data_IF_022157583721
#
_entry.id   IF_022157583721
#
_cell.length_a   1.000
_cell.length_b   1.000
_cell.length_c   1.000
_cell.angle_alpha   90.00
_cell.angle_beta   90.00
_cell.angle_gamma   90.00
#
_symmetry.space_group_name_H-M   'P 1'
#
loop_
_entity.id
_entity.type
_entity.pdbx_description
1 polymer ?
#
# COMPACT_ATOMS: atom_id res chain seq x y z
N UNK A 1 -5.07 21.57 16.58
CA UNK A 1 -6.41 20.47 17.18
C UNK A 1 -5.98 19.75 18.16
N UNK A 2 -6.76 19.40 19.57
CA UNK A 2 -6.35 18.85 20.73
C UNK A 2 -6.67 17.56 20.07
N UNK A 3 -5.67 16.60 20.85
CA UNK A 3 -5.62 14.96 20.72
C UNK A 3 -7.11 14.70 21.26
N UNK A 4 -7.56 14.72 22.32
CA UNK A 4 -8.81 14.48 22.87
C UNK A 4 -10.05 14.84 22.58
N UNK A 5 -9.94 15.41 21.57
CA UNK A 5 -11.16 16.39 20.61
C UNK A 5 -11.33 15.50 19.62
N UNK A 6 -10.19 15.25 19.14
CA UNK A 6 -10.43 13.96 17.68
C UNK A 6 -10.82 12.41 18.28
N UNK A 7 -10.48 12.19 19.30
CA UNK A 7 -10.75 10.95 19.97
C UNK A 7 -12.31 10.58 20.15
N UNK A 8 -12.88 11.76 20.67
CA UNK A 8 -14.15 12.16 21.16
C UNK A 8 -15.35 11.96 20.23
N UNK A 9 -14.79 12.21 18.62
CA UNK A 9 -15.87 12.70 17.59
C UNK A 9 -15.58 11.53 17.08
N UNK A 10 -14.73 10.67 16.90
CA UNK A 10 -14.77 9.09 16.49
C UNK A 10 -15.25 7.75 17.40
N UNK A 11 -16.10 8.34 18.41
CA UNK A 11 -16.54 6.82 18.73
C UNK A 11 -17.82 6.37 18.21
N UNK A 12 -17.86 4.93 17.45
CA UNK A 12 -19.41 4.64 16.70
C UNK A 12 -20.12 4.94 18.17
N UNK A 13 -21.53 4.92 17.58
CA UNK A 13 -22.36 5.02 17.96
C UNK A 13 -22.95 3.67 18.66
N UNK A 14 -23.05 2.78 19.58
CA UNK A 14 -23.33 2.19 20.46
C UNK A 14 -24.18 1.13 19.84
N UNK A 15 -25.32 2.11 18.86
CA UNK A 15 -26.37 0.76 18.21
C UNK A 15 -25.79 -0.06 17.01
N UNK A 16 -24.82 0.37 16.21
CA UNK A 16 -23.85 -0.59 15.67
C UNK A 16 -23.38 -1.45 15.89
N UNK A 17 -22.79 -1.45 17.65
CA UNK A 17 -22.24 -2.70 17.84
C UNK A 17 -23.62 -3.74 18.69
N UNK A 18 -24.46 -2.94 18.30
CA UNK A 18 -25.38 -4.17 19.04
C UNK A 18 -26.51 -4.63 17.71
N UNK A 19 -26.15 -4.07 16.09
CA UNK A 19 -26.26 -4.78 14.98
C UNK A 19 -26.32 -6.35 15.12
N UNK A 20 -26.73 -7.25 14.11
CA UNK A 20 -26.25 -8.53 14.01
C UNK A 20 -25.66 -8.12 12.54
N UNK A 21 -24.58 -8.98 11.85
CA UNK A 21 -23.91 -9.22 10.74
C UNK A 21 -25.33 -8.95 9.78
N UNK A 22 -26.17 -10.00 10.18
CA UNK A 22 -27.20 -9.81 8.94
C UNK A 22 -27.41 -8.39 9.05
N UNK A 23 -28.28 -7.91 9.84
CA UNK A 23 -29.01 -6.85 10.00
C UNK A 23 -27.72 -5.73 9.10
N UNK A 24 -26.75 -5.51 9.32
CA UNK A 24 -26.21 -5.01 8.75
C UNK A 24 -25.77 -4.90 7.44
N UNK A 25 -25.63 -6.18 6.95
CA UNK A 25 -25.28 -6.46 5.09
C UNK A 25 -26.72 -6.12 4.95
N UNK A 26 -28.04 -6.13 5.42
CA UNK A 26 -29.48 -5.97 4.41
C UNK A 26 -29.45 -3.98 4.23
N UNK A 27 -29.10 -3.31 5.97
CA UNK A 27 -28.87 -2.32 5.33
C UNK A 27 -27.96 -1.74 4.31
N UNK A 28 -26.56 -2.13 4.53
CA UNK A 28 -25.93 -1.70 3.53
C UNK A 28 -25.97 -2.00 2.39
N UNK A 29 -26.99 -3.28 1.84
CA UNK A 29 -27.03 -3.45 0.76
C UNK A 29 -28.40 -2.55 -0.28
N UNK A 30 -29.29 -2.18 1.07
CA UNK A 30 -30.48 -1.37 0.94
C UNK A 30 -29.79 0.49 0.59
N UNK A 31 -28.58 0.73 1.18
CA UNK A 31 -28.30 1.85 1.47
C UNK A 31 -27.34 2.30 -0.22
N UNK A 32 -26.39 1.05 -0.56
CA UNK A 32 -26.11 0.94 -1.82
C UNK A 32 -26.84 1.15 -2.99
N UNK A 33 -28.40 0.50 -2.83
CA UNK A 33 -29.43 0.22 -3.90
C UNK A 33 -29.82 1.68 -4.23
N UNK A 34 -29.97 2.69 -2.98
CA UNK A 34 -31.13 4.12 -2.60
C UNK A 34 -29.91 4.75 -3.67
N UNK A 35 -28.00 4.93 -3.27
CA UNK A 35 -27.52 5.67 -3.85
C UNK A 35 -27.35 5.33 -5.04
N UNK A 36 -27.43 3.79 -5.52
CA UNK A 36 -26.62 3.83 -7.24
C UNK A 36 -25.41 4.04 -7.87
N UNK A 37 -25.71 4.92 -8.88
CA UNK A 37 -24.36 5.35 -9.41
C UNK A 37 -23.80 6.54 -8.81
N UNK A 38 -24.58 6.99 -7.11
CA UNK A 38 -23.72 7.98 -6.80
C UNK A 38 -22.74 7.29 -5.96
N UNK A 39 -22.89 6.59 -5.86
CA UNK A 39 -21.81 5.66 -4.90
C UNK A 39 -20.67 5.12 -5.39
N UNK A 40 -19.50 4.97 -5.52
CA UNK A 40 -18.20 3.75 -5.64
C UNK A 40 -17.82 3.34 -4.22
N UNK A 41 -17.44 1.90 -4.33
CA UNK A 41 -16.95 1.84 -2.95
C UNK A 41 -15.72 0.67 -3.38
N UNK A 42 -14.19 1.68 -3.85
CA UNK A 42 -13.07 1.02 -3.66
C UNK A 42 -12.77 0.39 -2.74
N UNK A 43 -12.10 -0.80 -2.90
CA UNK A 43 -11.76 -1.78 -2.18
C UNK A 43 -10.47 -2.46 -2.45
N UNK A 44 -9.31 -2.13 -1.46
CA UNK A 44 -7.96 -3.23 -1.15
C UNK A 44 -8.22 -4.70 -0.86
N UNK A 45 -7.23 -5.33 -1.26
CA UNK A 45 -7.00 -6.89 -1.59
C UNK A 45 -6.85 -7.50 -0.27
N UNK A 46 -6.80 -6.59 0.72
CA UNK A 46 -6.34 -6.82 2.51
C UNK A 46 -7.62 -6.73 3.16
N UNK A 47 -8.25 -6.15 2.30
CA UNK A 47 -9.58 -5.95 3.67
C UNK A 47 -9.97 -7.27 4.01
N UNK A 48 -11.22 -7.20 4.76
CA UNK A 48 -12.28 -8.62 5.65
C UNK A 48 -12.92 -8.90 4.42
N UNK A 49 -13.39 -9.95 4.83
CA UNK A 49 -14.40 -10.33 3.89
C UNK A 49 -15.63 -10.75 4.17
N UNK A 50 -15.90 -9.38 5.56
CA UNK A 50 -17.38 -9.06 5.53
C UNK A 50 -17.42 -7.71 4.78
N UNK A 51 -16.45 -6.69 4.20
CA UNK A 51 -16.36 -5.41 3.65
C UNK A 51 -16.49 -5.90 1.77
N UNK A 52 -15.31 -6.56 1.57
CA UNK A 52 -15.15 -7.08 0.26
C UNK A 52 -16.56 -6.96 -0.67
N UNK A 53 -17.37 -7.73 -0.01
CA UNK A 53 -18.47 -8.40 -1.04
C UNK A 53 -19.79 -6.92 -1.29
N UNK A 54 -19.30 -5.53 -0.45
CA UNK A 54 -19.89 -4.90 -0.72
C UNK A 54 -19.02 -3.76 -1.70
N UNK A 55 -17.84 -3.75 -1.93
CA UNK A 55 -17.02 -3.14 -3.51
C UNK A 55 -17.23 -3.15 -4.73
N UNK A 56 -17.65 -2.44 -5.29
CA UNK A 56 -17.75 -2.03 -6.60
C UNK A 56 -16.55 -2.15 -7.48
N UNK A 57 -15.13 -2.49 -7.09
CA UNK A 57 -14.01 -2.58 -7.14
C UNK A 57 -13.13 -3.29 -6.45
N UNK A 58 -11.77 -4.16 -6.96
CA UNK A 58 -11.36 -4.59 -5.82
C UNK A 58 -9.67 -4.51 -6.56
N UNK A 59 -9.05 -4.53 -5.91
CA UNK A 59 -7.68 -4.37 -6.62
C UNK A 59 -6.37 -3.87 -5.28
N UNK A 60 -5.02 -3.49 -6.20
CA UNK A 60 -3.85 -3.57 -5.52
C UNK A 60 -4.17 -1.82 -5.69
N UNK A 61 -3.06 -1.20 -4.74
CA UNK A 61 -2.74 0.29 -4.70
C UNK A 61 -2.73 0.80 -6.13
N UNK A 62 -2.46 0.59 -7.19
CA UNK A 62 -2.10 0.99 -8.58
C UNK A 62 -3.70 0.68 -9.00
N UNK A 63 -3.90 -0.64 -9.14
CA UNK A 63 -5.44 -0.80 -10.01
C UNK A 63 -6.47 0.23 -9.34
N UNK A 64 -6.98 0.60 -8.27
CA UNK A 64 -7.43 1.32 -7.46
C UNK A 64 -7.22 2.90 -7.87
N UNK A 65 -5.75 3.00 -7.59
CA UNK A 65 -5.37 4.45 -8.27
C UNK A 65 -6.19 5.07 -9.33
N UNK A 66 -5.64 4.23 -10.86
CA UNK A 66 -6.01 3.86 -12.15
C UNK A 66 -8.15 4.01 -12.20
N UNK A 67 -8.65 2.94 -11.18
CA UNK A 67 -10.04 2.93 -11.14
C UNK A 67 -10.40 4.21 -11.00
N UNK A 68 -9.64 4.75 -9.47
CA UNK A 68 -10.61 6.08 -9.23
C UNK A 68 -10.05 7.15 -10.32
N UNK A 69 -9.11 7.31 -11.11
CA UNK A 69 -9.12 8.54 -11.73
C UNK A 69 -9.90 8.32 -12.94
N UNK A 70 -10.79 7.22 -13.13
CA UNK A 70 -11.59 7.33 -14.34
C UNK A 70 -12.53 7.11 -13.73
N UNK A 71 -13.20 6.77 -12.66
CA UNK A 71 -14.46 7.36 -12.16
C UNK A 71 -14.85 8.81 -12.10
N UNK A 72 -15.92 9.33 -13.16
CA UNK A 72 -16.42 10.64 -13.19
C UNK A 72 -17.56 10.46 -12.81
N UNK A 73 -18.03 9.49 -12.50
CA UNK A 73 -19.67 9.22 -12.55
C UNK A 73 -20.08 9.28 -10.50
N UNK A 74 -19.63 8.89 -10.10
CA UNK A 74 -19.81 8.61 -8.23
C UNK A 74 -19.66 10.25 -7.95
N UNK A 75 -20.17 10.44 -6.89
CA UNK A 75 -19.88 11.87 -6.00
C UNK A 75 -19.77 11.50 -4.85
N UNK A 76 -19.92 10.05 -4.33
CA UNK A 76 -19.43 9.51 -2.92
C UNK A 76 -18.63 8.44 -3.67
N UNK A 77 -17.09 8.67 -2.99
CA UNK A 77 -16.04 7.30 -3.39
C UNK A 77 -16.22 7.00 -1.79
N UNK A 78 -16.24 5.78 -1.57
CA UNK A 78 -16.26 5.35 0.41
C UNK A 78 -15.06 4.56 -0.02
N UNK A 79 -13.78 4.72 0.53
CA UNK A 79 -12.06 4.12 0.01
C UNK A 79 -12.52 2.75 1.14
N UNK A 80 -12.77 1.66 1.40
CA UNK A 80 -11.85 0.81 1.79
C UNK A 80 -10.40 0.14 2.01
N UNK A 81 -9.73 1.00 2.07
CA UNK A 81 -8.28 0.79 1.88
C UNK A 81 -7.76 2.12 3.11
N UNK A 82 -6.30 2.23 3.21
CA UNK A 82 -6.04 2.70 3.85
C UNK A 82 -6.11 4.66 3.93
N UNK A 83 -5.12 5.53 4.75
CA UNK A 83 -5.66 6.53 4.69
C UNK A 83 -4.56 7.55 3.47
N UNK A 84 -3.37 6.80 3.09
CA UNK A 84 -2.58 7.18 1.84
C UNK A 84 -3.39 6.88 0.50
N UNK A 85 -4.23 5.69 0.63
CA UNK A 85 -4.70 5.38 -0.72
C UNK A 85 -6.53 6.59 -1.13
N UNK A 86 -6.78 6.81 0.64
CA UNK A 86 -7.86 7.58 -0.03
C UNK A 86 -7.78 8.82 -0.18
N UNK A 87 -6.43 9.62 -0.01
CA UNK A 87 -5.20 10.48 -0.22
C UNK A 87 -5.36 11.08 -1.80
N UNK A 88 -4.68 9.71 -2.34
CA UNK A 88 -4.54 9.17 -3.58
C UNK A 88 -5.65 9.09 -4.47
N UNK A 89 -6.77 8.80 -4.13
CA UNK A 89 -8.20 9.03 -4.56
C UNK A 89 -8.48 10.53 -4.76
N UNK A 90 -8.50 10.99 -3.71
CA UNK A 90 -9.16 12.59 -3.56
C UNK A 90 -8.07 13.47 -4.70
N UNK A 91 -6.82 12.75 -4.55
CA UNK A 91 -5.89 13.93 -5.83
C UNK A 91 -6.27 13.45 -7.08
N UNK A 92 -6.43 12.40 -7.38
CA UNK A 92 -6.73 12.16 -9.09
C UNK A 92 -8.14 12.36 -9.33
N UNK A 93 -9.36 12.43 -8.21
CA UNK A 93 -10.78 12.77 -8.52
C UNK A 93 -11.18 13.91 -8.75
N UNK A 94 -12.39 14.60 -9.25
CA UNK A 94 -12.81 15.84 -9.57
C UNK A 94 -13.16 16.56 -8.56
N UNK A 95 -13.06 17.69 -8.65
CA UNK A 95 -13.36 18.62 -6.85
C UNK A 95 -14.46 18.47 -6.65
N UNK A 96 -15.75 18.11 -7.55
CA UNK A 96 -17.21 17.31 -6.72
C UNK A 96 -17.63 16.33 -6.43
N UNK A 97 -16.30 15.50 -6.28
CA UNK A 97 -16.04 14.14 -5.71
C UNK A 97 -15.63 14.31 -4.26
N UNK A 98 -16.18 13.24 -3.72
CA UNK A 98 -16.30 13.20 -1.80
C UNK A 98 -15.61 12.18 -1.93
N UNK A 99 -14.22 11.79 -1.19
CA UNK A 99 -13.84 10.57 -0.94
C UNK A 99 -13.88 10.61 0.46
N UNK A 100 -14.49 9.64 1.00
CA UNK A 100 -14.36 9.23 3.02
C UNK A 100 -14.11 8.06 2.91
N UNK A 101 -13.25 8.06 4.02
CA UNK A 101 -12.15 6.89 4.66
C UNK A 101 -13.39 6.25 6.25
N UNK A 102 -14.05 5.27 6.19
CA UNK A 102 -14.85 4.83 6.83
C UNK A 102 -14.52 4.76 8.33
N UNK A 103 -12.88 4.43 8.46
CA UNK A 103 -12.09 5.04 10.29
C UNK A 103 -11.03 5.50 9.90
N UNK A 104 -10.79 6.78 10.08
CA UNK A 104 -9.73 7.83 9.85
C UNK A 104 -8.38 6.99 10.46
N UNK A 105 -8.47 5.69 11.63
CA UNK A 105 -7.50 5.45 11.98
C UNK A 105 -6.88 3.99 11.19
N UNK A 106 -8.02 3.69 10.26
CA UNK A 106 -7.33 3.68 9.12
C UNK A 106 -5.86 3.66 8.27
N UNK A 107 -4.69 4.18 8.92
CA UNK A 107 -3.12 4.23 8.39
C UNK A 107 -2.84 3.52 7.93
N UNK A 108 -1.07 3.46 7.64
CA UNK A 108 -0.11 2.37 7.11
C UNK A 108 1.37 2.68 7.89
N UNK A 109 1.82 2.13 8.85
CA UNK A 109 2.61 2.37 9.44
C UNK A 109 3.87 2.50 8.73
N UNK A 110 3.96 1.99 7.36
CA UNK A 110 5.31 1.98 7.22
C UNK A 110 5.44 3.48 6.48
N UNK A 111 3.71 3.91 5.72
CA UNK A 111 3.72 5.45 5.15
C UNK A 111 4.10 6.18 6.28
N UNK A 112 4.03 6.17 7.21
CA UNK A 112 4.05 7.02 8.49
C UNK A 112 5.45 6.87 8.96
N UNK A 113 6.30 6.01 8.65
CA UNK A 113 7.79 6.12 8.69
C UNK A 113 8.62 7.34 7.56
N UNK A 114 7.81 7.41 6.63
CA UNK A 114 8.77 8.71 6.11
C UNK A 114 7.62 9.99 6.52
N UNK A 115 8.27 10.54 7.48
CA UNK A 115 7.45 11.99 7.44
C UNK A 115 7.98 13.14 6.92
N UNK A 116 7.26 14.23 6.53
CA UNK A 116 7.85 14.99 5.55
C UNK A 116 8.93 16.11 6.12
N UNK A 117 8.59 16.16 7.47
CA UNK A 117 9.59 17.15 8.15
C UNK A 117 11.57 16.27 7.86
N UNK A 118 11.10 14.61 8.14
CA UNK A 118 12.20 14.44 8.32
C UNK A 118 12.69 14.07 7.07
N UNK A 119 11.82 13.60 5.82
CA UNK A 119 12.37 14.18 4.48
C UNK A 119 13.22 15.16 4.18
N UNK A 120 12.52 16.32 4.22
CA UNK A 120 12.87 18.06 4.34
C UNK A 120 14.24 18.18 5.03
N UNK A 121 14.11 17.39 6.02
CA UNK A 121 15.53 17.45 7.25
C UNK A 121 17.20 16.36 6.13
N UNK A 122 16.48 15.42 5.77
CA UNK A 122 17.26 14.55 4.91
C UNK A 122 17.96 14.78 3.29
N UNK A 123 17.14 15.88 2.94
CA UNK A 123 17.60 16.20 1.32
C UNK A 123 18.81 17.17 1.46
N UNK A 124 18.21 18.20 1.94
CA UNK A 124 20.03 18.95 1.98
C UNK A 124 20.97 18.18 2.73
N UNK A 125 21.45 17.35 3.03
CA UNK A 125 22.57 16.17 3.82
C UNK A 125 23.10 15.49 2.80
N UNK A 126 21.85 14.92 1.88
CA UNK A 126 21.98 13.99 0.71
C UNK A 126 22.41 14.57 -0.45
N UNK A 127 22.12 15.95 -0.60
CA UNK A 127 22.60 17.67 -1.75
C UNK A 127 23.88 17.20 -1.43
N UNK A 128 24.26 17.74 -0.10
CA UNK A 128 25.66 18.15 0.65
C UNK A 128 26.74 16.57 0.10
N UNK A 129 26.22 15.78 0.11
CA UNK A 129 27.06 14.45 -0.37
C UNK A 129 27.04 13.91 -1.68
N UNK A 130 26.25 13.90 -2.53
CA UNK A 130 26.01 13.53 -3.65
C UNK A 130 25.49 14.18 -4.26
N UNK A 131 25.81 15.83 -4.36
CA UNK A 131 25.41 16.82 -5.36
C UNK A 131 23.78 16.62 -5.73
N UNK A 132 23.70 17.04 -7.24
CA UNK A 132 22.56 16.98 -8.00
C UNK A 132 22.35 16.34 -8.81
N UNK A 133 22.99 15.00 -8.00
CA UNK A 133 22.81 13.42 -8.44
C UNK A 133 21.44 12.83 -8.12
N UNK A 134 20.64 12.68 -7.53
CA UNK A 134 19.59 11.94 -6.89
C UNK A 134 18.42 12.48 -7.62
N UNK A 135 17.59 11.24 -7.83
CA UNK A 135 15.94 11.37 -8.24
C UNK A 135 15.31 10.32 -7.11
N UNK A 136 14.67 11.37 -6.21
CA UNK A 136 13.33 10.87 -5.39
C UNK A 136 12.72 9.86 -5.92
N UNK A 137 12.21 8.72 -5.41
CA UNK A 137 11.21 7.87 -6.00
C UNK A 137 10.35 7.05 -4.71
N UNK A 138 9.34 7.78 -4.29
CA UNK A 138 8.67 7.28 -3.60
C UNK A 138 7.14 5.94 -3.88
N UNK A 139 7.24 4.81 -2.92
CA UNK A 139 6.65 3.92 -2.80
C UNK A 139 4.65 4.71 -2.96
N UNK A 140 4.22 4.17 -3.68
CA UNK A 140 2.46 4.88 -3.68
C UNK A 140 1.73 4.57 -1.95
N UNK A 141 2.74 3.80 -1.15
CA UNK A 141 2.24 3.55 0.38
C UNK A 141 3.27 4.70 1.06
N UNK A 142 2.90 6.12 0.45
CA UNK A 142 3.53 6.86 1.28
C UNK A 142 2.15 8.12 1.37
N UNK A 143 2.53 9.17 2.32
CA UNK A 143 1.21 10.21 2.19
C UNK A 143 1.59 11.32 1.09
N UNK A 144 0.19 12.08 0.74
CA UNK A 144 0.13 13.07 -0.11
C UNK A 144 1.15 14.28 -0.22
N UNK A 145 1.74 14.33 0.75
CA UNK A 145 2.63 15.44 1.11
C UNK A 145 4.11 14.42 1.10
N UNK A 146 4.37 13.53 1.16
CA UNK A 146 5.56 13.00 0.14
C UNK A 146 5.70 12.44 -1.51
N UNK A 147 4.80 12.57 -1.65
CA UNK A 147 4.46 12.35 -3.01
C UNK A 147 4.75 13.84 -3.72
N UNK A 148 4.40 15.23 -3.22
CA UNK A 148 4.30 16.32 -3.28
C UNK A 148 6.05 16.23 -3.45
N UNK A 149 6.62 16.28 -2.28
CA UNK A 149 8.01 16.33 -2.53
C UNK A 149 8.55 15.77 -3.35
N UNK A 150 8.52 14.72 -3.91
CA UNK A 150 9.04 13.66 -4.76
C UNK A 150 8.58 14.42 -6.30
N UNK A 151 7.41 15.08 -6.29
CA UNK A 151 6.88 15.22 -7.67
C UNK A 151 7.65 16.82 -7.60
N UNK A 152 7.99 17.40 -7.22
CA UNK A 152 8.43 18.96 -7.10
C UNK A 152 9.99 18.71 -7.54
N UNK A 153 10.48 17.90 -7.13
CA UNK A 153 11.96 17.66 -7.10
C UNK A 153 12.29 16.40 -8.49
N UNK A 154 10.82 16.45 -9.23
CA UNK A 154 11.36 15.86 -10.55
C UNK A 154 11.14 13.98 -10.36
N UNK A 155 10.84 13.73 -9.61
CA UNK A 155 11.03 11.79 -8.82
C UNK A 155 9.46 11.64 -9.66
N UNK A 156 9.08 10.43 -9.41
CA UNK A 156 8.18 9.87 -9.06
C UNK A 156 7.39 8.47 -7.78
N UNK A 157 5.86 8.55 -8.11
CA UNK A 157 5.56 7.33 -7.70
C UNK A 157 6.01 5.89 -8.22
N UNK A 158 5.83 4.92 -7.64
CA UNK A 158 6.19 3.34 -7.47
C UNK A 158 5.39 2.49 -7.03
N UNK A 159 4.79 1.59 -7.48
CA UNK A 159 4.12 0.29 -6.45
C UNK A 159 4.59 -1.05 -6.79
N UNK A 160 4.72 -1.90 -6.29
CA UNK A 160 5.26 -3.55 -6.46
C UNK A 160 4.67 -3.44 -7.77
N UNK A 161 3.80 -3.40 -8.29
CA UNK A 161 3.48 -4.32 -9.81
C UNK A 161 4.40 -3.50 -11.19
N UNK A 162 5.20 -2.56 -10.76
CA UNK A 162 5.56 -1.44 -11.66
C UNK A 162 7.41 -1.15 -11.14
N UNK A 163 7.47 -1.55 -10.07
CA UNK A 163 8.92 -1.05 -9.41
C UNK A 163 9.86 -1.59 -10.30
N UNK A 164 10.26 -2.68 -11.01
CA UNK A 164 11.75 -2.98 -11.66
C UNK A 164 11.36 -1.78 -12.70
N UNK A 165 10.44 -1.56 -13.54
CA UNK A 165 10.34 -0.90 -14.83
C UNK A 165 10.46 1.08 -14.24
N UNK A 166 9.58 1.34 -13.04
CA UNK A 166 10.14 2.89 -12.82
C UNK A 166 11.65 3.13 -12.32
N UNK A 167 12.10 2.08 -11.64
CA UNK A 167 13.28 2.26 -10.66
C UNK A 167 14.37 2.00 -12.00
N UNK A 168 14.59 1.12 -12.62
CA UNK A 168 15.22 1.46 -14.16
C UNK A 168 15.12 2.84 -14.61
N UNK A 169 14.04 3.19 -15.31
CA UNK A 169 14.06 4.35 -15.80
C UNK A 169 14.88 5.76 -14.57
N UNK A 170 14.26 5.81 -13.76
CA UNK A 170 14.86 6.59 -12.66
C UNK A 170 16.24 6.75 -12.54
N UNK A 171 16.86 5.25 -12.61
CA UNK A 171 18.54 5.57 -13.06
C UNK A 171 18.99 6.24 -14.02
N UNK A 172 18.02 5.86 -15.08
CA UNK A 172 18.37 6.40 -16.83
C UNK A 172 17.89 8.10 -16.81
N UNK A 173 17.79 8.74 -15.27
CA UNK A 173 17.51 10.16 -15.09
C UNK A 173 18.91 10.56 -14.53
N UNK A 174 19.01 10.17 -13.43
CA UNK A 174 20.18 10.13 -12.83
C UNK A 174 20.59 8.96 -12.10
N UNK A 175 21.93 9.43 -11.30
CA UNK A 175 23.12 8.51 -11.39
C UNK A 175 22.60 7.70 -9.94
N UNK A 176 21.57 8.23 -8.68
CA UNK A 176 21.23 7.66 -8.25
C UNK A 176 19.80 8.04 -7.74
N UNK A 177 19.21 7.01 -7.20
CA UNK A 177 18.07 7.08 -6.53
C UNK A 177 17.55 7.02 -5.10
N UNK A 178 16.76 7.91 -4.35
CA UNK A 178 16.42 8.13 -3.47
C UNK A 178 15.06 7.50 -2.92
N UNK A 179 15.12 5.91 -2.48
CA UNK A 179 14.40 5.18 -2.17
C UNK A 179 13.18 5.48 -0.95
N UNK A 180 12.08 5.54 -1.47
CA UNK A 180 10.83 6.04 -0.03
C UNK A 180 9.61 4.71 -0.25
N UNK A 181 9.33 4.63 0.86
CA UNK A 181 9.47 4.87 2.30
C UNK A 181 10.34 3.03 2.83
N UNK A 182 9.69 2.15 2.13
CA UNK A 182 9.86 0.87 2.30
C UNK A 182 11.63 0.39 1.84
N UNK A 183 12.37 0.31 2.50
CA UNK A 183 14.05 -0.16 2.31
C UNK A 183 14.07 -2.23 1.46
N UNK A 184 13.09 -2.43 1.94
CA UNK A 184 13.28 -3.69 1.64
C UNK A 184 12.75 -4.22 -0.43
N UNK A 185 11.22 -3.28 -0.40
CA UNK A 185 10.69 -3.20 -1.88
C UNK A 185 12.19 -2.60 -3.11
N UNK A 186 12.54 -1.51 -2.37
CA UNK A 186 13.72 -0.47 -3.04
C UNK A 186 15.06 -1.44 -3.03
N UNK A 187 15.01 -2.24 -2.45
CA UNK A 187 16.27 -3.08 -2.43
C UNK A 187 16.10 -4.31 -3.50
N UNK A 188 15.14 -5.14 -3.07
CA UNK A 188 14.74 -6.49 -4.07
C UNK A 188 14.72 -5.78 -5.43
N UNK A 189 13.80 -4.89 -5.93
CA UNK A 189 13.60 -4.22 -6.93
C UNK A 189 15.12 -3.68 -7.47
N UNK A 190 16.15 -2.96 -6.82
CA UNK A 190 17.48 -2.74 -7.60
C UNK A 190 18.33 -3.70 -7.38
N UNK A 191 18.47 -5.00 -7.25
CA UNK A 191 19.08 -6.31 -6.78
C UNK A 191 18.25 -7.01 -7.91
N UNK A 192 17.25 -6.92 -8.00
CA UNK A 192 16.72 -7.81 -9.12
C UNK A 192 17.26 -7.21 -10.33
N UNK A 193 17.81 -5.47 -10.62
CA UNK A 193 18.10 -5.22 -11.60
C UNK A 193 19.87 -4.94 -11.58
N UNK A 194 20.32 -5.65 -11.18
CA UNK A 194 21.56 -6.25 -11.12
C UNK A 194 22.82 -5.13 -9.98
N UNK A 195 21.80 -4.30 -9.38
CA UNK A 195 22.95 -3.67 -8.32
C UNK A 195 23.27 -4.05 -7.24
N UNK A 196 24.57 -4.41 -7.05
CA UNK A 196 24.73 -5.18 -5.80
C UNK A 196 24.45 -4.56 -4.75
N UNK A 197 24.49 -5.50 -3.52
CA UNK A 197 23.93 -4.34 -1.61
C UNK A 197 25.16 -3.83 -1.66
N UNK A 198 26.15 -4.09 -1.82
CA UNK A 198 27.37 -2.71 -1.36
C UNK A 198 27.27 -1.66 -1.75
N UNK A 199 26.52 -1.52 -3.18
CA UNK A 199 25.97 -0.38 -3.60
C UNK A 199 24.73 0.59 -3.24
N UNK A 200 24.27 0.45 -2.30
CA UNK A 200 22.94 0.47 -1.47
C UNK A 200 22.89 0.91 -0.06
N UNK A 201 23.14 2.15 0.15
CA UNK A 201 22.75 2.82 1.51
C UNK A 201 21.47 3.09 2.18
N UNK A 202 21.82 2.77 3.57
CA UNK A 202 20.62 3.30 4.12
C UNK A 202 20.40 4.80 4.73
N UNK A 203 19.28 5.42 4.60
CA UNK A 203 19.05 6.74 5.24
C UNK A 203 18.27 6.02 6.38
N UNK A 204 18.98 6.82 7.87
CA UNK A 204 17.93 6.56 8.83
C UNK A 204 17.50 7.83 9.29
N UNK A 205 16.71 7.79 9.14
CA UNK A 205 15.75 9.27 9.56
C UNK A 205 15.78 9.34 11.00
N UNK A 206 15.77 8.48 11.47
CA UNK A 206 15.60 8.89 13.43
C UNK A 206 17.10 9.40 13.75
N UNK A 207 18.17 8.94 13.28
CA UNK A 207 19.66 9.65 13.39
C UNK A 207 19.74 10.57 12.62
N UNK A 208 18.69 10.83 11.39
CA UNK A 208 19.63 11.89 10.36
C UNK A 208 20.56 11.75 9.73
N UNK A 209 20.89 10.19 9.19
CA UNK A 209 22.40 10.21 9.65
C UNK A 209 22.12 9.18 8.09
N UNK A 210 23.03 9.06 7.03
CA UNK A 210 23.64 7.76 6.02
C UNK A 210 24.18 7.08 6.42
N UNK A 211 24.11 5.48 6.60
CA UNK A 211 24.26 4.19 7.07
C UNK A 211 24.92 3.73 5.67
N UNK A 212 25.98 3.98 5.42
CA UNK A 212 26.96 2.77 4.29
C UNK A 212 28.54 3.00 4.64
N UNK A 213 29.03 1.64 4.44
CA UNK A 213 30.41 1.40 4.55
C UNK A 213 30.92 1.54 3.29
N UNK A 214 30.49 1.37 2.32
CA UNK A 214 30.96 1.68 0.93
C UNK A 214 31.83 2.94 0.71
N UNK A 215 32.27 3.04 -0.44
CA UNK A 215 32.51 4.56 -1.50
C UNK A 215 31.15 5.27 -1.60
N UNK A 216 31.37 6.16 -1.62
CA UNK A 216 30.18 7.44 -1.77
C UNK A 216 29.50 7.58 -3.46
N UNK A 217 31.15 6.96 -3.95
CA UNK A 217 30.83 7.51 -5.42
C UNK A 217 29.96 6.39 -6.02
N UNK A 218 30.28 5.42 -5.63
CA UNK A 218 29.97 3.45 -6.12
C UNK A 218 28.72 3.90 -5.58
N UNK A 219 27.85 4.61 -4.50
CA UNK A 219 26.34 4.35 -4.49
C UNK A 219 25.69 4.92 -5.28
N UNK A 220 24.76 3.76 -5.82
CA UNK A 220 23.62 3.85 -6.72
C UNK A 220 22.12 4.03 -6.22
N UNK A 221 21.81 3.50 -5.22
CA UNK A 221 20.15 3.37 -4.50
C UNK A 221 20.29 3.85 -2.74
N UNK A 222 19.90 4.76 -2.68
CA UNK A 222 19.63 5.15 -0.88
C UNK A 222 18.31 4.88 -0.30
N UNK A 223 18.50 4.05 0.41
CA UNK A 223 17.32 3.14 0.57
C UNK A 223 16.49 4.30 2.14
N UNK A 224 15.33 4.49 2.14
CA UNK A 224 14.32 5.26 3.60
C UNK A 224 14.64 3.75 4.53
N UNK A 225 15.00 4.04 5.56
CA UNK A 225 14.93 2.85 6.87
C UNK A 225 13.64 2.60 7.19
N UNK A 226 12.54 2.38 6.31
CA UNK A 226 11.33 1.85 6.42
C UNK A 226 10.48 0.64 6.33
N UNK A 227 9.92 -0.12 6.73
CA UNK A 227 9.84 -1.45 6.23
C UNK A 227 7.70 -1.54 6.59
N UNK A 228 7.52 -2.81 6.21
CA UNK A 228 6.00 -3.14 6.45
C UNK A 228 5.95 -4.02 7.37
N UNK A 229 5.36 -3.78 8.40
CA UNK A 229 5.16 -4.55 9.49
C UNK A 229 4.29 -5.80 9.18
N UNK A 230 4.12 -6.00 8.58
CA UNK A 230 3.13 -7.45 8.08
C UNK A 230 4.46 -8.17 7.34
N UNK A 231 5.31 -7.97 6.34
CA UNK A 231 6.19 -8.16 5.37
C UNK A 231 7.18 -8.99 6.41
N UNK A 232 7.55 -7.66 7.07
CA UNK A 232 8.93 -8.21 7.70
C UNK A 232 8.50 -9.17 8.88
N UNK A 233 7.41 -10.13 9.16
CA UNK A 233 7.60 -11.15 9.94
C UNK A 233 7.99 -12.04 8.98
N UNK A 234 7.99 -12.40 7.73
CA UNK A 234 8.42 -13.67 7.22
C UNK A 234 9.85 -13.65 6.69
N UNK A 235 10.15 -14.61 7.87
CA UNK A 235 11.37 -15.26 7.89
C UNK A 235 12.15 -16.25 7.15
N UNK A 236 13.11 -16.32 7.19
CA UNK A 236 14.22 -17.60 6.49
C UNK A 236 13.60 -18.83 7.13
N UNK A 237 13.87 -18.80 8.30
CA UNK A 237 13.34 -20.06 9.02
C UNK A 237 11.78 -20.46 8.70
N UNK A 238 10.92 -19.83 8.11
CA UNK A 238 9.41 -19.69 7.44
C UNK A 238 9.59 -20.87 6.21
N UNK A 239 10.78 -19.78 5.32
CA UNK A 239 10.79 -20.97 3.92
C UNK A 239 11.77 -22.06 4.64
N UNK A 240 12.88 -22.35 5.74
CA UNK A 240 12.98 -23.25 6.06
C UNK A 240 12.28 -24.29 6.16
N UNK A 241 11.81 -24.09 6.88
CA UNK A 241 10.36 -25.01 7.62
C UNK A 241 9.48 -25.48 6.50
N UNK A 242 9.21 -24.61 5.38
CA UNK A 242 8.13 -25.48 4.34
C UNK A 242 9.30 -26.16 3.50
N UNK A 243 10.34 -25.87 3.39
CA UNK A 243 11.12 -26.44 2.93
C UNK A 243 11.58 -28.32 2.86
N UNK A 244 11.66 -28.08 4.44
CA UNK A 244 11.33 -29.61 4.68
C UNK A 244 10.50 -30.20 5.07
N UNK A 245 9.03 -29.86 5.56
CA UNK A 245 8.09 -30.30 5.61
C UNK A 245 7.29 -30.61 3.96
N UNK A 246 7.21 -29.71 3.50
CA UNK A 246 6.41 -29.66 2.07
C UNK A 246 7.99 -29.59 1.03
N UNK A 247 8.65 -30.72 0.69
CA UNK A 247 9.86 -30.16 -0.20
C UNK A 247 9.03 -29.47 -1.93
N UNK A 248 8.11 -30.33 -2.33
CA UNK A 248 7.07 -30.27 -3.35
C UNK A 248 6.47 -28.81 -3.53
N UNK A 249 6.32 -27.71 -2.26
CA UNK A 249 5.57 -26.81 -2.38
C UNK A 249 6.03 -25.55 -2.95
N UNK A 250 5.84 -24.94 -3.62
CA UNK A 250 6.54 -23.54 -3.99
C UNK A 250 6.36 -22.50 -3.00
N UNK A 251 6.72 -21.65 -2.83
CA UNK A 251 7.21 -20.73 -1.82
C UNK A 251 6.79 -19.18 -3.01
N UNK A 252 5.86 -18.45 -2.96
CA UNK A 252 5.82 -17.31 -3.12
C UNK A 252 5.90 -15.78 -2.18
N UNK A 253 6.87 -14.96 -2.48
CA UNK A 253 6.42 -14.03 -1.59
C UNK A 253 6.33 -12.57 -2.33
N UNK A 254 5.65 -11.38 -1.20
CA UNK A 254 5.81 -9.92 -1.66
C UNK A 254 7.10 -9.75 -1.65
N UNK A 255 7.40 -8.80 -2.54
CA UNK A 255 9.14 -8.06 -2.52
C UNK A 255 9.12 -6.86 -1.27
N UNK A 256 8.23 -6.15 -0.48
CA UNK A 256 8.25 -5.92 0.98
C UNK A 256 8.91 -6.99 1.91
N UNK A 257 9.12 -8.32 1.60
CA UNK A 257 9.54 -9.15 2.58
C UNK A 257 10.71 -8.86 2.68
N UNK A 258 12.05 -8.92 3.59
CA UNK A 258 13.24 -8.93 3.95
C UNK A 258 14.29 -9.64 2.64
N UNK A 259 14.86 -9.20 1.82
CA UNK A 259 16.24 -9.63 0.70
C UNK A 259 16.43 -10.95 0.98
N UNK A 260 16.65 -11.16 2.06
CA UNK A 260 16.71 -12.50 2.42
C UNK A 260 15.62 -13.71 2.38
N UNK A 261 14.77 -13.16 2.50
CA UNK A 261 13.58 -14.28 2.42
C UNK A 261 12.96 -14.10 1.11
N UNK A 262 13.13 -12.95 0.56
CA UNK A 262 13.16 -12.63 -1.22
C UNK A 262 14.06 -13.92 -1.67
N UNK A 263 15.44 -13.87 -1.82
CA UNK A 263 16.00 -14.54 -2.36
C UNK A 263 16.20 -16.08 -2.40
N UNK A 264 15.52 -16.63 -0.52
CA UNK A 264 15.20 -17.81 -0.92
C UNK A 264 13.94 -18.79 -1.05
N UNK A 265 12.69 -17.19 -1.59
CA UNK A 265 11.64 -18.14 -2.53
C UNK A 265 11.94 -18.62 -3.62
N UNK A 266 10.76 -19.32 -4.70
CA UNK A 266 10.92 -19.42 -5.96
C UNK A 266 10.32 -18.34 -6.58
N UNK A 267 9.91 -17.28 -6.57
CA UNK A 267 8.98 -16.32 -7.02
C UNK A 267 8.88 -15.27 -5.80
N UNK A 268 8.92 -13.90 -6.66
CA UNK A 268 8.20 -12.65 -5.47
C UNK A 268 7.60 -12.00 -6.66
N UNK A 269 6.26 -11.39 -6.00
CA UNK A 269 6.12 -10.37 -6.97
C UNK A 269 4.25 -9.23 -5.88
N UNK A 270 4.07 -8.70 -6.69
CA UNK A 270 2.90 -7.85 -6.14
C UNK A 270 1.86 -8.74 -5.61
N UNK A 271 0.50 -8.14 -5.28
CA UNK A 271 -0.35 -8.61 -4.90
C UNK A 271 -1.12 -8.83 -5.81
N UNK A 272 -1.18 -8.31 -6.98
CA UNK A 272 -1.34 -8.92 -7.99
C UNK A 272 -1.38 -9.87 -9.00
N UNK A 273 0.18 -9.93 -9.07
CA UNK A 273 1.34 -10.85 -9.48
C UNK A 273 0.79 -12.40 -8.53
N UNK A 274 1.14 -12.46 -7.43
CA UNK A 274 0.79 -13.62 -6.43
C UNK A 274 -0.93 -14.41 -7.08
N UNK A 275 -1.97 -13.36 -6.74
CA UNK A 275 -3.37 -13.65 -6.91
C UNK A 275 -3.12 -14.25 -8.46
N UNK A 276 -2.43 -13.60 -9.45
CA UNK A 276 -2.46 -14.01 -10.94
C UNK A 276 -1.71 -15.53 -11.20
N UNK A 277 -0.88 -16.05 -10.41
CA UNK A 277 0.42 -17.36 -10.47
C UNK A 277 -0.28 -18.21 -10.16
N UNK A 278 -1.25 -18.12 -8.75
CA UNK A 278 -1.91 -19.00 -8.32
C UNK A 278 -3.30 -19.37 -8.92
N UNK A 279 -3.92 -18.88 -9.31
CA UNK A 279 -5.34 -18.71 -10.02
C UNK A 279 -5.03 -19.43 -11.04
N UNK A 280 -4.09 -19.12 -12.13
CA UNK A 280 -3.45 -19.80 -13.43
C UNK A 280 -2.57 -20.97 -13.22
N UNK A 281 -2.25 -21.46 -12.08
CA UNK A 281 -1.51 -22.75 -11.86
C UNK A 281 -2.14 -23.61 -11.80
N UNK A 282 -2.10 -25.14 -12.18
CA UNK A 282 -2.60 -26.15 -12.70
C UNK A 282 -3.25 -26.63 -11.56
N UNK A 283 -4.60 -27.35 -11.04
CA UNK A 283 -5.13 -28.30 -10.12
C UNK A 283 -4.50 -28.84 -9.59
N UNK A 284 -4.05 -29.30 -8.05
CA UNK A 284 -3.09 -30.24 -7.44
C UNK A 284 -1.93 -29.32 -7.14
N UNK A 285 -1.46 -28.21 -7.24
CA UNK A 285 -0.33 -27.51 -7.43
C UNK A 285 -0.32 -27.41 -5.94
N UNK A 286 0.95 -27.06 -4.83
CA UNK A 286 1.28 -26.85 -3.52
C UNK A 286 1.62 -25.51 -3.58
N UNK A 287 1.30 -24.23 -2.76
CA UNK A 287 1.85 -23.10 -2.57
C UNK A 287 2.03 -22.47 -1.15
N UNK A 288 3.33 -21.80 -0.44
CA UNK A 288 3.49 -21.29 0.55
C UNK A 288 3.65 -19.94 0.32
N UNK A 289 2.54 -19.07 0.51
CA UNK A 289 2.60 -17.66 0.22
C UNK A 289 2.74 -16.64 1.52
N UNK A 290 4.13 -15.73 0.95
CA UNK A 290 4.33 -15.03 1.89
C UNK A 290 3.24 -13.30 1.82
N UNK A 291 2.46 -13.36 1.95
CA UNK A 291 1.90 -11.91 2.18
C UNK A 291 0.14 -11.42 3.12
N UNK A 292 -0.19 -10.92 3.59
CA UNK A 292 -1.53 -10.29 4.10
C UNK A 292 -1.96 -11.47 3.86
N UNK A 293 -2.55 -11.85 5.40
CA UNK A 293 -3.58 -12.77 6.21
C UNK A 293 -5.10 -13.06 5.04
N UNK A 294 -5.68 -12.06 4.94
CA UNK A 294 -7.14 -11.47 4.61
C UNK A 294 -7.13 -12.26 2.76
N UNK A 295 -6.00 -11.92 2.56
CA UNK A 295 -5.87 -11.87 0.74
C UNK A 295 -5.06 -13.47 0.45
N UNK A 296 -4.23 -14.20 1.90
CA UNK A 296 -3.99 -15.54 1.78
C UNK A 296 -5.69 -16.44 2.26
N UNK A 297 -5.66 -15.81 3.11
CA UNK A 297 -7.43 -16.90 3.22
C UNK A 297 -8.34 -16.39 1.91
N UNK A 298 -8.78 -15.83 1.54
CA UNK A 298 -9.33 -15.93 -0.23
C UNK A 298 -8.83 -16.49 -0.78
N UNK A 299 -7.35 -16.33 -0.84
CA UNK A 299 -6.61 -17.15 -2.13
C UNK A 299 -7.04 -18.71 -1.82
N UNK A 300 -7.11 -19.05 -0.68
CA UNK A 300 -7.34 -20.40 -0.49
C UNK A 300 -8.87 -21.14 -0.80
N UNK A 301 -9.72 -20.30 -0.60
CA UNK A 301 -11.05 -20.23 -0.32
C UNK A 301 -11.30 -20.07 -1.57
N UNK A 302 -10.75 -19.69 -2.79
CA UNK A 302 -11.15 -19.65 -4.28
C UNK A 302 -10.34 -20.60 -5.37
N UNK A 303 -9.33 -21.13 -4.37
CA UNK A 303 -8.77 -22.12 -5.18
C UNK A 303 -8.37 -23.79 -4.43
N UNK A 304 -10.11 -24.00 -3.95
CA UNK A 304 -9.76 -25.42 -3.64
C UNK A 304 -9.18 -27.07 -4.01
N UNK A 305 -8.88 -26.78 -5.28
CA UNK A 305 -8.13 -27.53 -5.95
C UNK A 305 -6.86 -27.18 -6.06
N UNK A 306 -6.39 -26.63 -5.06
CA UNK A 306 -4.95 -26.37 -4.92
C UNK A 306 -4.63 -26.39 -3.36
N UNK A 307 -3.67 -26.90 -2.75
CA UNK A 307 -2.81 -26.69 -1.33
C UNK A 307 -2.54 -25.30 -1.51
N UNK A 308 -2.94 -24.48 -0.28
CA UNK A 308 -2.45 -23.34 -0.57
C UNK A 308 -2.16 -23.08 0.79
N UNK A 309 -0.86 -22.71 1.25
CA UNK A 309 -0.87 -22.27 3.01
C UNK A 309 -0.15 -20.72 3.26
N UNK A 310 -0.33 -19.67 3.99
CA UNK A 310 0.48 -19.25 4.60
C UNK A 310 1.95 -19.37 4.84
N UNK A 311 2.94 -18.73 4.50
CA UNK A 311 3.99 -19.15 4.55
C UNK A 311 4.59 -18.72 6.27
N UNK A 312 3.87 -18.27 6.85
CA UNK A 312 3.78 -17.93 8.20
C UNK A 312 2.67 -17.96 8.77
N UNK A 313 2.07 -19.00 9.85
CA UNK A 313 1.05 -19.72 9.80
C UNK A 313 0.02 -19.19 11.31
N UNK A 314 1.04 -17.99 11.71
CA UNK A 314 0.62 -17.23 12.58
C UNK A 314 0.88 -16.02 12.42
N UNK A 315 0.76 -15.31 10.96
CA UNK A 315 0.71 -14.13 10.81
C UNK A 315 -1.02 -13.88 11.05
N UNK A 316 -0.85 -12.17 11.52
CA UNK A 316 -1.98 -11.71 11.92
C UNK A 316 -2.02 -10.84 10.77
N UNK A 317 -3.26 -10.54 10.42
CA UNK A 317 -3.89 -9.27 9.10
C UNK A 317 -3.23 -8.23 9.41
N UNK A 318 -3.38 -7.44 8.40
CA UNK A 318 -2.84 -5.67 8.88
C UNK A 318 -3.79 -5.16 9.38
N UNK A 319 -3.18 -5.37 11.13
CA UNK A 319 -4.01 -4.60 11.83
C UNK A 319 -4.73 -2.82 11.57
N UNK A 320 -4.07 -2.45 10.61
CA UNK A 320 -4.96 -0.66 10.40
C UNK A 320 -5.49 -0.56 9.16
N UNK A 321 -5.11 -1.96 8.61
CA UNK A 321 -6.41 -2.17 7.28
C UNK A 321 -7.40 -2.71 7.94
N UNK A 322 -7.81 -3.66 9.01
CA UNK A 322 -8.65 -4.43 9.50
C UNK A 322 -9.44 -3.55 10.66
N UNK A 323 -9.03 -1.91 10.31
CA UNK A 323 -9.82 -1.03 11.14
C UNK A 323 -11.24 -0.85 10.37
N UNK A 324 -10.96 -0.93 9.20
CA UNK A 324 -12.12 -0.54 8.18
C UNK A 324 -12.92 -2.12 8.41
N UNK A 325 -14.28 -1.92 8.78
CA UNK A 325 -15.09 -3.15 9.39
C UNK A 325 -16.68 -3.23 8.77
N UNK A 326 -17.74 -4.43 8.79
CA UNK A 326 -18.86 -3.71 8.62
C UNK A 326 -19.51 -2.38 9.53
N UNK A 327 -19.81 -2.72 10.31
CA UNK A 327 -19.88 -1.42 11.36
C UNK A 327 -19.31 0.05 10.80
N UNK A 328 -18.32 -0.17 10.61
CA UNK A 328 -17.66 1.41 10.06
C UNK A 328 -18.08 1.78 8.33
N UNK A 329 -18.05 0.54 8.04
CA UNK A 329 -18.56 0.69 6.30
C UNK A 329 -20.04 1.18 6.50
N UNK A 330 -20.81 0.71 7.49
CA UNK A 330 -22.55 1.31 7.63
C UNK A 330 -22.57 2.59 7.97
N UNK A 331 -22.27 2.72 8.88
CA UNK A 331 -22.13 4.21 9.56
C UNK A 331 -21.70 5.54 8.75
N UNK A 332 -20.55 4.89 7.77
CA UNK A 332 -20.26 5.90 6.29
C UNK A 332 -21.78 6.06 5.69
N UNK A 333 -21.75 4.97 5.48
CA UNK A 333 -22.91 4.89 4.14
C UNK A 333 -24.43 5.40 5.09
N UNK A 334 -24.52 5.46 6.20
CA UNK A 334 -25.98 5.77 6.43
C UNK A 334 -25.37 7.44 7.01
N UNK A 335 -24.33 8.25 7.08
CA UNK A 335 -24.40 9.53 7.44
C UNK A 335 -24.04 10.06 5.94
N UNK A 336 -23.61 9.36 4.82
CA UNK A 336 -23.96 9.56 3.44
C UNK A 336 -25.35 9.80 2.82
N UNK A 337 -26.16 9.03 3.22
CA UNK A 337 -27.73 8.98 3.25
C UNK A 337 -28.16 10.11 3.76
N UNK A 338 -27.98 10.78 4.61
CA UNK A 338 -28.04 11.47 5.61
C UNK A 338 -28.08 13.07 5.54
N UNK A 339 -27.06 13.08 3.92
CA UNK A 339 -26.25 14.39 4.24
C UNK A 339 -24.88 14.81 4.81
N UNK A 340 -24.96 13.74 5.61
CA UNK A 340 -24.02 14.03 6.73
C UNK A 340 -22.18 14.20 6.17
N UNK A 341 -21.24 14.89 6.36
CA UNK A 341 -20.13 14.47 5.52
C UNK A 341 -18.97 13.91 6.73
N UNK A 342 -18.93 12.50 6.92
CA UNK A 342 -17.90 11.91 8.18
C UNK A 342 -16.70 11.48 7.32
N UNK A 343 -15.64 11.70 8.01
CA UNK A 343 -14.30 11.33 7.85
C UNK A 343 -13.78 11.30 6.22
N UNK A 344 -14.23 13.10 5.43
CA UNK A 344 -13.90 13.29 4.32
C UNK A 344 -12.35 13.41 4.21
N UNK A 345 -11.73 12.68 2.96
CA UNK A 345 -10.47 12.81 3.02
C UNK A 345 -10.16 14.53 2.34
N UNK A 346 -9.34 15.47 2.13
CA UNK A 346 -9.35 16.38 1.71
C UNK A 346 -8.14 16.75 1.49
N UNK A 347 -6.87 16.46 0.67
CA UNK A 347 -5.65 16.95 0.46
C UNK A 347 -5.37 18.53 -0.39
N UNK A 348 -4.68 19.29 0.19
CA UNK A 348 -4.95 20.68 -0.39
C UNK A 348 -4.49 21.11 -1.41
N UNK A 349 -4.89 22.19 -2.52
CA UNK A 349 -4.34 21.87 -3.82
C UNK A 349 -2.85 22.26 -4.07
N UNK A 350 -2.07 22.57 -3.22
CA UNK A 350 -0.21 23.02 -3.49
C UNK A 350 -0.07 21.59 -3.35
N UNK A 351 -0.20 20.58 -2.34
CA UNK A 351 0.09 19.31 -2.19
C UNK A 351 -0.22 18.37 -3.51
N UNK A 352 -1.41 18.47 -3.67
CA UNK A 352 -2.05 17.58 -4.84
C UNK A 352 -1.40 18.48 -6.37
N UNK A 353 -0.98 19.40 -6.23
CA UNK A 353 -0.45 19.95 -8.00
C UNK A 353 1.24 19.33 -7.96
N UNK A 354 1.88 19.11 -6.96
CA UNK A 354 3.15 18.37 -6.93
C UNK A 354 3.18 16.68 -7.27
N UNK A 355 1.89 16.51 -5.73
CA UNK A 355 1.85 14.88 -5.97
C UNK A 355 1.47 14.24 -7.54
N UNK A 356 0.61 15.02 -8.05
CA UNK A 356 -0.21 14.62 -9.32
C UNK A 356 1.01 14.42 -9.98
N UNK A 357 2.30 15.44 -10.25
CA UNK A 357 3.37 15.12 -11.36
C UNK A 357 3.76 13.75 -11.58
N UNK A 358 3.98 12.98 -9.57
CA UNK A 358 4.59 12.00 -9.68
C UNK A 358 3.68 10.63 -9.70
N UNK A 359 2.32 10.99 -9.37
CA UNK A 359 1.44 9.76 -9.46
C UNK A 359 1.35 9.85 -10.86
N UNK A 360 1.21 11.18 -11.73
CA UNK A 360 1.22 11.18 -13.79
C UNK A 360 2.32 10.14 -14.36
N UNK A 361 2.93 10.63 -14.09
CA UNK A 361 4.72 9.73 -14.11
C UNK A 361 4.36 8.57 -14.24
N UNK A 362 4.12 8.26 -12.58
CA UNK A 362 3.90 6.53 -12.53
C UNK A 362 3.13 6.30 -13.75
N UNK A 363 2.00 6.64 -13.35
CA UNK A 363 1.04 6.11 -14.49
C UNK A 363 0.79 6.05 -16.13
N UNK A 364 1.54 7.33 -16.52
CA UNK A 364 2.84 6.90 -18.06
C UNK A 364 2.87 6.28 -18.20
N UNK A 365 4.44 5.47 -16.92
CA UNK A 365 5.22 4.33 -17.45
C UNK A 365 5.29 3.20 -16.68
N UNK A 366 4.09 3.36 -16.45
CA UNK A 366 3.24 1.53 -16.31
C UNK A 366 2.61 0.68 -17.70
#
# INVERSE_FOLDING_TARGET
MNLLETVEQDTMPTHYKQMTQAEMIARVTEIKAQLGENLFIPCHHYQKDEVVPFADAIGDSLQLAQIAAQNKKAKHIVFCGVHFMAETADMLTTSEQIVTLPDMRAGCSMADMADIHQLTNAWPKLQTLFGDTILPVTYINSTAAIKSFVGEHGGTTVTSSNATKIVSWALEQKERIFFLPDQHLGRNTAFELGIPLEHMAIWNPIKNELEYEGNLDDCKVILWKGYCSVHQHFTVKNIESIRKNHPKMRIIVHPECTHEVVSLADDSGSTKKIVTEINNAAPGTEWAVGTEANLVGRIIQENPDKKIVSLNPFMCPCMTMNRIDLPHLLWTLEAIQNGEQRNQIKVDEQTTKFALKALERMLQLS
#
